data_IF_782892113253
#
_entry.id   IF_782892113253
#
_cell.length_a   1.000
_cell.length_b   1.000
_cell.length_c   1.000
_cell.angle_alpha   90.00
_cell.angle_beta   90.00
_cell.angle_gamma   90.00
#
_symmetry.space_group_name_H-M   'P 1'
#
loop_
_entity.id
_entity.type
_entity.pdbx_description
1 polymer ?
#
# COMPACT_ATOMS: atom_id res chain seq x y z
N UNK A 1 -46.34 31.89 -6.19
CA UNK A 1 -45.75 32.10 -5.08
C UNK A 1 -44.97 32.92 -5.26
N UNK A 2 -44.28 32.33 -5.69
CA UNK A 2 -42.91 33.56 -7.06
C UNK A 2 -43.36 35.04 -6.92
N UNK A 3 -44.19 35.05 -7.89
CA UNK A 3 -44.24 36.43 -8.47
C UNK A 3 -45.51 37.39 -7.52
N UNK A 4 -46.26 36.86 -7.01
CA UNK A 4 -47.49 36.89 -6.17
C UNK A 4 -47.50 38.00 -5.26
N UNK A 5 -48.23 39.27 -5.40
CA UNK A 5 -48.53 40.54 -4.08
C UNK A 5 -49.78 40.64 -3.99
N UNK A 6 -50.45 40.86 -2.70
CA UNK A 6 -48.96 40.51 -1.27
C UNK A 6 -48.40 39.32 -1.60
N UNK A 7 -47.46 38.87 -1.30
CA UNK A 7 -46.75 37.88 -1.25
C UNK A 7 -45.18 36.78 0.08
N UNK A 8 -45.05 36.26 0.30
CA UNK A 8 -44.13 35.81 1.62
C UNK A 8 -42.66 36.42 0.88
N UNK A 9 -42.58 36.66 -0.70
CA UNK A 9 -41.32 36.51 -1.42
C UNK A 9 -41.36 38.62 -2.03
N UNK A 10 -42.26 38.78 -1.92
CA UNK A 10 -42.82 40.38 -2.20
C UNK A 10 -41.55 41.10 -1.76
N UNK A 11 -41.14 41.25 -0.94
CA UNK A 11 -39.80 42.24 -0.27
C UNK A 11 -38.71 41.77 -1.26
N UNK A 12 -38.29 40.75 -1.88
CA UNK A 12 -37.55 40.17 -2.55
C UNK A 12 -37.31 40.64 -4.32
N UNK A 13 -38.88 41.21 -4.41
CA UNK A 13 -39.07 41.64 -5.83
C UNK A 13 -38.57 43.08 -6.48
N UNK A 14 -38.19 43.76 -5.39
CA UNK A 14 -37.08 45.06 -5.68
C UNK A 14 -36.17 44.91 -5.58
N UNK A 15 -35.30 43.66 -5.43
CA UNK A 15 -33.95 43.10 -5.64
C UNK A 15 -33.49 42.15 -6.03
N UNK A 16 -34.76 41.18 -6.83
CA UNK A 16 -34.09 39.69 -7.73
C UNK A 16 -35.34 39.72 -8.44
N UNK A 17 -35.51 40.05 -9.63
CA UNK A 17 -36.40 39.75 -10.31
C UNK A 17 -37.03 38.26 -10.29
N UNK A 18 -38.51 37.83 -10.09
CA UNK A 18 -39.11 36.64 -9.85
C UNK A 18 -38.86 35.71 -11.47
N UNK A 19 -39.20 36.30 -12.65
CA UNK A 19 -39.56 36.29 -13.64
C UNK A 19 -38.70 34.53 -13.55
N UNK A 20 -37.40 34.75 -14.01
CA UNK A 20 -36.64 33.50 -14.42
C UNK A 20 -36.57 32.63 -12.98
N UNK A 21 -36.64 32.41 -11.74
CA UNK A 21 -37.24 31.68 -11.46
C UNK A 21 -38.08 31.29 -11.23
N UNK A 22 -39.75 31.76 -11.98
CA UNK A 22 -40.98 31.06 -12.02
C UNK A 22 -40.67 30.60 -13.40
N UNK A 23 -40.28 31.15 -13.97
CA UNK A 23 -39.97 30.56 -15.60
C UNK A 23 -39.33 28.77 -15.68
N UNK A 24 -37.92 28.56 -14.69
CA UNK A 24 -37.99 27.58 -14.32
C UNK A 24 -38.48 26.34 -13.90
N UNK A 25 -39.33 27.23 -12.72
CA UNK A 25 -39.98 26.00 -11.51
C UNK A 25 -41.47 25.98 -12.56
N UNK A 26 -42.11 26.66 -13.33
CA UNK A 26 -43.22 26.34 -14.21
C UNK A 26 -42.54 24.86 -15.48
N UNK A 27 -41.26 24.86 -15.37
CA UNK A 27 -40.88 23.85 -16.40
C UNK A 27 -40.56 22.99 -15.61
N UNK A 28 -39.90 23.06 -14.69
CA UNK A 28 -39.65 21.77 -14.15
C UNK A 28 -40.61 20.99 -12.98
N UNK A 29 -42.20 21.53 -12.80
CA UNK A 29 -43.13 21.28 -12.58
C UNK A 29 -43.71 20.50 -13.65
N UNK A 30 -44.37 20.98 -14.67
CA UNK A 30 -44.53 20.28 -15.98
C UNK A 30 -43.24 19.36 -16.46
N UNK A 31 -42.27 19.25 -16.18
CA UNK A 31 -41.65 18.32 -16.80
C UNK A 31 -41.69 17.10 -15.55
N UNK A 32 -41.61 17.08 -13.96
CA UNK A 32 -41.97 16.45 -13.20
C UNK A 32 -43.18 15.79 -12.47
N UNK A 33 -44.41 16.32 -13.83
CA UNK A 33 -45.95 16.06 -13.23
C UNK A 33 -46.32 16.37 -11.84
N UNK A 34 -45.59 17.74 -11.30
CA UNK A 34 -45.50 18.64 -10.58
C UNK A 34 -45.60 18.02 -8.65
N UNK A 35 -44.87 17.33 -8.66
CA UNK A 35 -44.03 16.95 -7.46
C UNK A 35 -43.71 17.77 -6.36
N UNK A 36 -44.06 17.82 -5.61
CA UNK A 36 -43.76 18.87 -4.29
C UNK A 36 -42.63 19.32 -3.88
N UNK A 37 -41.84 18.47 -4.19
CA UNK A 37 -40.14 18.33 -4.07
C UNK A 37 -39.61 19.55 -4.72
N UNK A 38 -39.98 19.55 -6.26
CA UNK A 38 -39.74 20.52 -7.16
C UNK A 38 -39.49 21.10 -6.95
N UNK A 39 -41.36 21.84 -6.42
CA UNK A 39 -41.64 23.25 -6.19
C UNK A 39 -41.01 23.83 -5.13
N UNK A 40 -40.72 22.69 -3.76
CA UNK A 40 -40.33 23.30 -2.81
C UNK A 40 -38.41 23.68 -2.85
N UNK A 41 -37.76 23.26 -4.04
CA UNK A 41 -36.53 23.66 -3.93
C UNK A 41 -36.84 24.42 -5.16
N UNK A 42 -37.80 25.01 -6.15
CA UNK A 42 -37.59 25.83 -6.67
C UNK A 42 -38.07 27.30 -5.78
N UNK A 43 -38.93 27.13 -5.06
CA UNK A 43 -39.09 27.92 -3.77
C UNK A 43 -37.82 29.03 -2.94
N UNK A 44 -36.79 27.69 -2.68
CA UNK A 44 -35.93 27.52 -1.85
C UNK A 44 -34.68 28.09 -2.61
N UNK A 45 -34.73 28.03 -3.77
CA UNK A 45 -33.81 28.57 -4.39
C UNK A 45 -33.87 30.51 -4.54
N UNK A 46 -34.84 30.51 -4.51
CA UNK A 46 -34.85 32.33 -5.02
C UNK A 46 -35.22 32.76 -3.31
N UNK A 47 -35.51 32.01 -2.27
CA UNK A 47 -35.34 32.34 -0.91
C UNK A 47 -34.12 32.35 -0.88
N UNK A 48 -32.92 31.49 -0.82
CA UNK A 48 -31.73 31.51 -0.78
C UNK A 48 -31.36 32.60 -1.27
N UNK A 49 -31.31 32.94 -2.74
CA UNK A 49 -30.57 34.01 -3.27
C UNK A 49 -31.02 35.57 -2.85
N UNK A 50 -32.38 35.38 -2.15
CA UNK A 50 -33.06 36.72 -1.88
C UNK A 50 -32.06 37.15 -0.12
N UNK A 51 -32.50 36.29 0.48
CA UNK A 51 -31.19 36.53 1.26
C UNK A 51 -29.97 36.33 1.33
N UNK A 52 -29.14 35.95 0.30
CA UNK A 52 -27.73 36.85 -0.15
C UNK A 52 -27.34 37.59 -0.59
N UNK A 53 -28.82 38.34 -1.17
CA UNK A 53 -28.95 39.79 -1.72
C UNK A 53 -28.64 40.18 0.13
N UNK A 54 -29.28 39.78 0.99
CA UNK A 54 -29.52 40.59 2.21
C UNK A 54 -31.09 41.20 2.26
N UNK A 55 -32.01 40.55 1.77
CA UNK A 55 -33.17 40.55 2.44
C UNK A 55 -33.66 39.29 3.23
N UNK A 56 -34.37 39.91 4.72
CA UNK A 56 -34.99 39.06 5.41
C UNK A 56 -36.46 38.82 4.62
N UNK A 57 -36.57 37.47 4.62
CA UNK A 57 -37.79 36.98 4.33
C UNK A 57 -38.52 36.60 5.04
N UNK A 58 -40.08 36.55 5.08
CA UNK A 58 -40.77 36.05 6.26
C UNK A 58 -41.40 34.67 5.95
N UNK A 59 -41.59 33.72 6.94
CA UNK A 59 -41.62 32.31 6.65
C UNK A 59 -42.56 32.16 5.56
N UNK A 60 -42.03 31.58 4.58
CA UNK A 60 -42.76 30.62 3.52
C UNK A 60 -42.85 29.55 3.86
N UNK A 61 -42.20 28.46 4.56
CA UNK A 61 -42.69 27.21 4.67
C UNK A 61 -43.30 27.01 6.43
N UNK A 62 -44.33 25.88 6.65
CA UNK A 62 -45.01 25.74 7.22
C UNK A 62 -44.79 24.13 7.69
N UNK A 63 -45.75 23.76 8.53
CA UNK A 63 -45.41 22.42 9.04
C UNK A 63 -46.48 21.39 7.81
N UNK A 64 -47.12 21.86 7.16
CA UNK A 64 -47.65 21.70 6.05
C UNK A 64 -47.10 21.56 4.50
N UNK A 65 -46.25 22.43 4.27
CA UNK A 65 -46.15 23.11 3.12
C UNK A 65 -44.35 23.05 3.25
N UNK A 66 -43.48 22.58 2.54
CA UNK A 66 -42.40 22.05 2.16
C UNK A 66 -41.48 22.54 3.47
N UNK A 67 -41.86 21.70 4.60
CA UNK A 67 -41.22 21.25 5.52
C UNK A 67 -40.08 21.00 5.96
N UNK A 68 -38.99 21.98 6.96
CA UNK A 68 -37.59 21.66 7.42
C UNK A 68 -37.63 20.60 8.54
N UNK A 69 -36.61 19.16 8.14
CA UNK A 69 -36.39 18.41 9.35
C UNK A 69 -35.39 18.94 9.87
N UNK A 70 -36.05 19.73 11.17
CA UNK A 70 -34.86 19.85 12.17
C UNK A 70 -33.97 18.40 12.82
N UNK A 71 -33.06 18.33 13.57
CA UNK A 71 -32.82 17.56 14.43
C UNK A 71 -33.43 18.19 16.15
N UNK A 72 -32.97 17.12 16.71
CA UNK A 72 -33.46 16.81 18.42
C UNK A 72 -32.83 17.96 18.59
N UNK A 73 -33.56 18.92 19.80
CA UNK A 73 -33.35 20.00 20.36
C UNK A 73 -33.04 21.27 19.79
N UNK A 74 -33.55 21.39 18.26
CA UNK A 74 -33.23 22.51 17.51
C UNK A 74 -34.83 22.72 16.57
N UNK A 75 -35.01 23.95 15.70
CA UNK A 75 -36.27 24.06 15.75
C UNK A 75 -35.94 25.09 13.91
N UNK A 76 -37.04 25.38 13.16
CA UNK A 76 -36.91 25.52 12.01
C UNK A 76 -36.95 27.57 12.66
N UNK A 77 -35.93 27.87 11.68
CA UNK A 77 -35.85 29.46 11.95
C UNK A 77 -35.31 29.94 10.63
N UNK A 78 -36.45 30.96 9.91
CA UNK A 78 -36.09 31.59 8.31
C UNK A 78 -35.14 32.50 8.24
N UNK A 79 -34.68 32.49 9.90
CA UNK A 79 -33.32 33.70 9.55
C UNK A 79 -32.65 33.26 10.65
N UNK A 80 -31.74 32.44 10.70
CA UNK A 80 -30.92 31.73 11.76
C UNK A 80 -29.42 32.67 11.29
N UNK A 81 -28.38 32.50 12.51
CA UNK A 81 -27.16 33.28 12.30
C UNK A 81 -26.00 32.46 11.08
N UNK A 82 -25.84 32.89 9.88
CA UNK A 82 -24.65 32.13 9.33
C UNK A 82 -23.42 32.03 9.82
N UNK A 83 -22.98 32.34 11.08
CA UNK A 83 -22.22 31.87 12.28
C UNK A 83 -23.14 31.18 13.26
N UNK A 84 -23.59 29.36 13.44
CA UNK A 84 -24.51 29.38 14.59
C UNK A 84 -23.17 28.50 15.37
N UNK A 85 -23.64 28.86 16.71
CA UNK A 85 -22.71 28.23 17.87
C UNK A 85 -22.17 27.03 17.79
N UNK A 86 -21.11 26.34 18.01
CA UNK A 86 -20.94 25.08 18.21
C UNK A 86 -20.15 24.69 19.25
N UNK A 87 -19.85 23.45 19.61
CA UNK A 87 -19.18 23.08 20.50
C UNK A 87 -17.62 23.59 20.37
N UNK A 88 -17.31 24.03 19.41
CA UNK A 88 -15.36 24.58 19.39
C UNK A 88 -15.58 26.31 19.25
N UNK A 89 -16.98 26.52 19.01
CA UNK A 89 -16.74 28.59 19.35
C UNK A 89 -18.46 28.59 19.56
N UNK A 90 -19.02 28.92 20.56
CA UNK A 90 -19.88 27.99 21.90
C UNK A 90 -20.42 29.81 21.40
N UNK A 91 -19.78 31.21 21.15
CA UNK A 91 -20.37 32.44 21.00
C UNK A 91 -20.15 32.81 19.68
N UNK A 92 -19.50 31.97 18.38
CA UNK A 92 -19.73 32.04 16.96
C UNK A 92 -20.77 33.55 16.54
N UNK A 93 -22.57 33.18 17.34
CA UNK A 93 -23.51 34.56 16.44
C UNK A 93 -23.53 35.72 17.18
N UNK A 94 -22.30 35.58 18.05
CA UNK A 94 -22.66 36.96 19.22
C UNK A 94 -21.90 38.18 18.01
N UNK A 95 -20.97 37.59 16.85
CA UNK A 95 -19.72 38.17 16.24
C UNK A 95 -19.79 38.17 14.58
N UNK A 96 -21.10 37.40 14.57
CA UNK A 96 -21.57 37.09 12.58
C UNK A 96 -21.94 38.40 12.24
N UNK A 97 -21.20 38.81 11.08
CA UNK A 97 -21.56 39.84 10.21
C UNK A 97 -22.23 39.68 8.90
N UNK A 98 -22.38 38.46 8.97
CA UNK A 98 -22.80 37.79 7.72
C UNK A 98 -24.62 38.05 7.90
N UNK A 99 -25.18 37.83 6.74
CA UNK A 99 -26.45 37.84 6.43
C UNK A 99 -27.47 36.78 6.59
N UNK A 100 -28.09 36.93 7.49
CA UNK A 100 -28.68 35.39 8.41
C UNK A 100 -29.39 34.37 6.92
N UNK A 101 -29.80 33.31 7.24
CA UNK A 101 -30.22 32.06 6.43
C UNK A 101 -31.00 31.07 7.15
N UNK A 102 -31.50 30.99 5.96
CA UNK A 102 -32.69 29.97 6.36
C UNK A 102 -32.03 28.60 7.05
N UNK A 103 -32.49 27.79 8.30
CA UNK A 103 -32.41 26.95 8.14
C UNK A 103 -32.70 26.44 10.02
N UNK A 104 -32.22 25.46 10.43
CA UNK A 104 -32.38 24.73 11.42
C UNK A 104 -31.44 25.45 12.72
N UNK A 105 -32.27 26.20 14.07
CA UNK A 105 -31.54 26.99 14.80
C UNK A 105 -31.33 26.14 16.14
N UNK A 106 -30.33 25.93 16.82
CA UNK A 106 -30.73 24.74 18.11
C UNK A 106 -31.28 25.64 19.12
N UNK A 107 -31.95 25.09 19.53
CA UNK A 107 -32.66 25.68 21.12
C UNK A 107 -32.04 26.27 22.20
N UNK A 108 -32.30 26.79 22.96
CA UNK A 108 -30.99 28.00 23.96
C UNK A 108 -30.74 26.79 25.00
N UNK A 109 -29.37 26.70 25.23
CA UNK A 109 -28.73 25.76 26.05
C UNK A 109 -27.75 25.45 25.30
N UNK A 110 -28.50 24.84 23.86
CA UNK A 110 -27.57 23.75 23.08
C UNK A 110 -26.87 24.37 21.90
N UNK A 111 -25.75 23.47 21.48
CA UNK A 111 -24.74 23.94 20.24
C UNK A 111 -24.65 22.64 19.47
N UNK A 112 -24.35 23.30 18.14
CA UNK A 112 -23.85 22.20 17.05
C UNK A 112 -22.97 21.56 17.21
N UNK A 113 -22.94 20.11 17.76
CA UNK A 113 -21.92 18.91 17.17
C UNK A 113 -22.45 18.14 16.18
N UNK A 114 -21.63 18.55 15.37
CA UNK A 114 -21.58 17.41 13.78
C UNK A 114 -22.75 17.73 13.06
N UNK A 115 -23.73 16.68 13.00
CA UNK A 115 -24.99 16.81 12.39
C UNK A 115 -26.55 17.38 13.49
N UNK A 116 -25.65 17.57 14.72
CA UNK A 116 -26.73 17.19 15.93
C UNK A 116 -26.79 18.73 16.88
N UNK A 117 -27.91 18.79 17.47
CA UNK A 117 -27.85 19.94 18.45
C UNK A 117 -27.16 19.42 19.57
N UNK A 118 -26.62 19.70 20.56
CA UNK A 118 -26.25 18.82 21.68
C UNK A 118 -25.73 20.21 22.82
N UNK A 119 -26.20 19.71 24.19
CA UNK A 119 -25.95 20.54 25.44
C UNK A 119 -24.15 20.67 25.18
N UNK A 120 -24.02 22.07 26.13
CA UNK A 120 -22.62 22.30 25.84
C UNK A 120 -21.66 21.09 26.70
N UNK A 121 -22.74 20.27 27.92
CA UNK A 121 -21.51 19.06 28.67
C UNK A 121 -21.26 17.83 27.78
N UNK A 122 -22.58 17.96 27.11
CA UNK A 122 -22.49 16.83 25.72
C UNK A 122 -21.30 17.04 24.47
N UNK A 123 -20.79 18.22 24.24
CA UNK A 123 -19.80 18.34 23.36
C UNK A 123 -18.63 17.07 23.55
N UNK A 124 -17.85 16.98 22.54
CA UNK A 124 -16.83 16.38 21.68
C UNK A 124 -15.43 16.88 22.21
N UNK A 125 -14.19 16.31 21.65
CA UNK A 125 -12.97 17.15 21.93
C UNK A 125 -12.52 17.13 20.74
N UNK A 126 -11.83 18.41 21.07
CA UNK A 126 -10.35 18.67 20.19
C UNK A 126 -9.30 18.25 20.60
N UNK A 127 -8.72 17.42 19.43
CA UNK A 127 -7.46 16.63 19.57
C UNK A 127 -6.54 17.13 17.94
N UNK A 128 -5.51 17.91 18.02
CA UNK A 128 -4.96 18.90 16.77
C UNK A 128 -5.88 18.98 15.43
N UNK A 129 -6.13 20.21 16.20
CA UNK A 129 -7.05 20.84 15.43
C UNK A 129 -8.67 20.26 14.69
N UNK A 130 -8.32 18.51 15.02
CA UNK A 130 -9.87 18.27 14.50
C UNK A 130 -10.69 17.59 16.01
N UNK A 131 -11.95 18.27 15.50
CA UNK A 131 -12.62 17.37 16.21
C UNK A 131 -13.63 16.23 16.30
N UNK A 132 -13.75 15.74 17.56
CA UNK A 132 -14.17 14.51 17.64
C UNK A 132 -15.86 14.55 18.66
N UNK A 133 -16.89 14.15 18.14
CA UNK A 133 -17.76 13.69 18.62
C UNK A 133 -18.02 12.82 19.95
N UNK A 134 -18.58 13.03 20.92
CA UNK A 134 -18.49 12.04 21.92
C UNK A 134 -19.19 11.00 21.69
N UNK A 135 -18.56 10.22 22.11
CA UNK A 135 -18.23 8.33 21.73
C UNK A 135 -17.27 7.78 20.61
N UNK A 136 -16.79 8.88 19.94
CA UNK A 136 -16.06 8.82 18.82
C UNK A 136 -14.78 8.68 18.91
N UNK A 137 -14.49 7.36 18.75
CA UNK A 137 -12.77 7.03 18.65
C UNK A 137 -11.73 6.92 17.22
N UNK A 138 -10.45 7.07 17.90
CA UNK A 138 -10.12 7.98 16.83
C UNK A 138 -8.41 6.80 17.08
N UNK A 139 -7.55 6.77 15.89
CA UNK A 139 -5.70 6.40 16.44
C UNK A 139 -5.11 7.49 16.66
N UNK A 140 -4.33 7.22 17.50
CA UNK A 140 -2.85 8.22 17.39
C UNK A 140 -1.57 8.10 16.31
N UNK A 141 -1.30 9.15 15.88
CA UNK A 141 -0.11 9.03 15.26
C UNK A 141 0.63 7.80 14.82
N UNK A 142 0.27 6.76 13.72
CA UNK A 142 1.65 5.80 13.86
C UNK A 142 0.92 4.43 14.32
N UNK A 143 -0.78 5.06 14.66
CA UNK A 143 -1.35 3.83 15.59
C UNK A 143 -0.86 3.05 17.08
N UNK A 144 0.20 3.90 17.58
CA UNK A 144 0.81 4.21 18.80
C UNK A 144 -0.15 3.75 20.17
N UNK A 145 -1.74 3.74 19.86
CA UNK A 145 -2.48 4.28 20.72
C UNK A 145 -4.24 4.26 20.11
N UNK A 146 -4.82 3.47 20.68
CA UNK A 146 -6.50 4.17 20.41
C UNK A 146 -7.21 4.91 21.66
N UNK A 147 -8.05 5.60 20.78
CA UNK A 147 -8.72 7.39 22.09
C UNK A 147 -10.26 6.91 21.43
N UNK A 148 -10.80 7.40 22.59
CA UNK A 148 -12.28 7.51 22.19
C UNK A 148 -12.72 8.95 23.18
N UNK A 149 -13.34 9.25 22.24
CA UNK A 149 -13.89 11.21 23.36
C UNK A 149 -14.37 10.85 24.09
N UNK A 150 -14.42 10.90 25.43
CA UNK A 150 -15.53 10.54 26.72
C UNK A 150 -16.69 12.22 27.16
N UNK A 151 -16.49 13.00 25.66
CA UNK A 151 -17.23 14.28 25.93
C UNK A 151 -16.72 15.60 26.49
N UNK A 152 -17.15 16.27 26.36
CA UNK A 152 -16.48 17.44 27.45
C UNK A 152 -15.47 17.57 27.12
N UNK A 153 -14.62 17.08 26.12
CA UNK A 153 -13.11 18.03 26.06
C UNK A 153 -12.17 16.63 26.62
N UNK A 154 -12.61 15.45 27.26
CA UNK A 154 -11.80 14.55 27.71
C UNK A 154 -11.95 13.02 26.83
N UNK A 155 -10.15 13.15 26.80
CA UNK A 155 -9.99 11.89 25.56
C UNK A 155 -9.63 10.95 26.81
N UNK A 156 -9.73 9.66 26.24
CA UNK A 156 -8.95 8.51 27.08
C UNK A 156 -8.81 7.52 26.06
N UNK A 157 -7.32 7.49 26.25
CA UNK A 157 -6.47 6.63 25.21
C UNK A 157 -5.63 5.29 25.98
N UNK A 158 -6.12 4.34 25.20
CA UNK A 158 -4.88 2.84 25.54
C UNK A 158 -3.77 3.02 24.77
N UNK A 159 -2.99 2.29 25.18
CA UNK A 159 -1.87 1.70 24.60
C UNK A 159 -1.86 0.32 23.13
N UNK A 160 -3.21 0.65 22.58
CA UNK A 160 -3.42 -0.94 21.73
C UNK A 160 -2.46 -0.17 20.23
N UNK A 161 -2.06 -1.41 19.99
CA UNK A 161 -1.46 -1.57 18.35
C UNK A 161 -2.01 -2.33 17.77
N UNK A 162 -1.73 -2.06 16.60
CA UNK A 162 -2.23 -2.68 15.43
C UNK A 162 -1.74 -4.40 15.81
N UNK A 163 -2.41 -5.31 15.19
CA UNK A 163 -2.42 -7.07 15.64
C UNK A 163 -1.35 -6.88 14.20
N UNK A 164 -0.50 -8.22 14.73
CA UNK A 164 0.24 -8.70 13.33
C UNK A 164 -0.04 -9.04 12.49
N UNK A 165 -1.23 -9.05 12.02
CA UNK A 165 -2.01 -9.00 10.72
C UNK A 165 -2.51 -8.17 10.26
N UNK A 166 -2.31 -6.54 10.58
CA UNK A 166 -2.92 -5.27 10.65
C UNK A 166 -1.38 -4.52 10.21
N UNK A 167 -1.73 -3.53 9.16
CA UNK A 167 -0.81 -2.45 8.84
C UNK A 167 -1.67 -0.99 9.46
N UNK A 168 -0.73 -0.35 10.28
CA UNK A 168 -0.98 0.82 10.86
C UNK A 168 -1.18 1.78 9.63
N UNK A 169 -2.07 2.47 8.40
CA UNK A 169 -2.09 3.47 7.73
C UNK A 169 -3.70 4.28 7.28
N UNK A 170 -3.76 5.18 6.42
CA UNK A 170 -4.73 5.66 6.15
C UNK A 170 -5.81 5.27 4.71
N UNK A 171 -6.85 4.87 5.23
CA UNK A 171 -7.68 4.64 4.21
C UNK A 171 -9.02 5.17 4.19
N UNK A 172 -9.35 5.79 3.11
CA UNK A 172 -10.71 6.63 2.90
C UNK A 172 -10.15 7.74 3.97
N UNK A 173 -9.41 7.74 4.22
CA UNK A 173 -9.18 9.19 4.82
C UNK A 173 -9.02 9.37 6.85
N UNK A 174 -9.25 7.70 6.63
CA UNK A 174 -9.24 7.51 8.59
C UNK A 174 -7.79 6.43 8.61
N UNK A 175 -7.36 7.35 9.55
CA UNK A 175 -6.13 6.38 10.20
C UNK A 175 -6.36 5.46 10.83
N UNK A 176 -6.00 4.54 10.58
CA UNK A 176 -5.95 2.85 11.69
C UNK A 176 -5.49 1.83 11.20
N UNK A 177 -5.83 1.07 12.42
CA UNK A 177 -5.29 -1.02 11.45
C UNK A 177 -6.05 -1.28 10.69
N UNK A 178 -5.89 -1.69 9.83
CA UNK A 178 -6.09 -2.51 8.73
C UNK A 178 -5.91 -3.88 8.44
N UNK A 179 -6.88 -4.91 8.11
CA UNK A 179 -5.53 -6.38 7.68
C UNK A 179 -4.96 -6.11 6.44
N UNK A 180 -3.65 -6.87 6.67
CA UNK A 180 -3.00 -7.01 5.67
C UNK A 180 -3.55 -7.53 4.59
N UNK A 181 -3.84 -7.00 3.41
CA UNK A 181 -4.08 -7.50 1.83
C UNK A 181 -2.86 -7.45 1.33
N UNK A 182 -2.22 -9.04 0.94
CA UNK A 182 -1.28 -9.75 0.25
C UNK A 182 -1.28 -9.20 -0.89
N UNK A 183 -0.30 -8.48 -2.07
CA UNK A 183 -0.09 -8.52 -3.39
C UNK A 183 0.69 -9.06 -3.94
N UNK A 184 0.34 -9.75 -5.04
CA UNK A 184 0.94 -10.65 -5.87
C UNK A 184 1.63 -10.37 -7.12
N UNK A 185 2.86 -10.88 -7.49
CA UNK A 185 3.49 -10.41 -8.11
C UNK A 185 3.31 -12.11 -9.09
N UNK A 186 3.12 -12.48 -10.30
CA UNK A 186 3.23 -13.65 -11.55
C UNK A 186 4.05 -13.42 -12.34
N UNK A 187 4.71 -14.48 -12.41
CA UNK A 187 6.31 -14.78 -13.84
C UNK A 187 5.24 -16.25 -14.48
N UNK A 188 4.76 -15.82 -15.57
CA UNK A 188 4.46 -16.99 -16.02
C UNK A 188 4.88 -17.17 -17.76
N UNK A 189 4.65 -18.39 -18.50
CA UNK A 189 4.65 -18.72 -19.44
C UNK A 189 6.41 -18.01 -20.48
N UNK A 190 6.42 -17.30 -21.98
CA UNK A 190 7.40 -17.10 -22.47
C UNK A 190 7.60 -15.91 -21.91
N UNK A 191 8.99 -15.30 -20.35
CA UNK A 191 7.95 -14.67 -19.71
C UNK A 191 7.01 -13.66 -19.57
N UNK A 192 5.80 -13.66 -19.33
CA UNK A 192 4.78 -12.38 -19.36
C UNK A 192 5.08 -12.35 -17.22
N UNK A 193 4.83 -11.04 -17.35
CA UNK A 193 4.87 -10.26 -15.94
C UNK A 193 3.48 -9.76 -15.66
N UNK A 194 3.27 -10.08 -14.43
CA UNK A 194 2.23 -9.30 -13.51
C UNK A 194 2.59 -8.48 -12.23
N UNK A 195 3.12 -7.32 -12.60
CA UNK A 195 3.38 -6.57 -11.36
C UNK A 195 2.71 -6.80 -9.94
N UNK A 196 3.10 -6.10 -9.11
CA UNK A 196 2.22 -5.77 -7.73
C UNK A 196 1.45 -4.81 -7.65
N UNK A 197 1.40 -4.42 -8.54
CA UNK A 197 0.33 -3.02 -8.92
C UNK A 197 -0.66 -3.32 -9.74
N UNK A 198 -0.79 -4.81 -10.66
CA UNK A 198 -1.50 -5.12 -11.27
C UNK A 198 -0.87 -5.00 -13.00
N UNK A 199 -0.03 -4.21 -13.44
CA UNK A 199 0.86 -3.82 -14.65
C UNK A 199 1.40 -5.19 -15.43
N UNK A 200 1.08 -5.44 -16.63
CA UNK A 200 1.04 -6.72 -17.46
C UNK A 200 2.05 -6.49 -18.13
N UNK A 201 3.07 -7.36 -18.70
CA UNK A 201 3.97 -6.79 -19.91
C UNK A 201 5.10 -7.90 -19.92
N UNK A 202 5.93 -7.78 -21.17
CA UNK A 202 6.22 -9.18 -21.45
C UNK A 202 8.19 -8.65 -21.77
N UNK A 203 8.82 -9.45 -21.13
CA UNK A 203 10.28 -9.40 -21.23
C UNK A 203 11.10 -11.22 -21.37
N UNK A 204 11.59 -10.95 -22.75
CA UNK A 204 11.88 -12.05 -22.93
C UNK A 204 14.07 -11.78 -22.77
N UNK A 205 14.11 -11.86 -21.68
CA UNK A 205 15.78 -11.92 -21.16
C UNK A 205 16.06 -13.52 -20.93
N UNK A 206 17.45 -12.77 -21.25
CA UNK A 206 18.31 -14.56 -21.54
C UNK A 206 19.50 -14.45 -20.12
N UNK A 207 19.09 -13.80 -19.16
CA UNK A 207 20.36 -13.69 -17.76
C UNK A 207 19.40 -14.33 -16.74
N UNK A 208 20.34 -13.80 -15.57
CA UNK A 208 19.98 -13.70 -14.44
C UNK A 208 19.05 -11.76 -14.10
N UNK A 209 17.92 -12.21 -13.44
CA UNK A 209 17.20 -10.71 -13.24
C UNK A 209 16.71 -10.51 -11.44
N UNK A 210 17.15 -9.54 -11.19
CA UNK A 210 16.04 -9.11 -9.61
C UNK A 210 14.83 -8.83 -10.43
N UNK A 211 14.21 -10.02 -9.65
CA UNK A 211 12.66 -9.55 -10.00
C UNK A 211 12.30 -8.60 -8.64
N UNK A 212 12.49 -9.39 -7.43
CA UNK A 212 12.20 -7.95 -6.21
C UNK A 212 13.18 -7.98 -5.09
N UNK A 213 13.58 -6.74 -4.88
CA UNK A 213 15.03 -6.54 -3.80
C UNK A 213 13.71 -5.56 -2.70
N UNK A 214 14.10 -5.09 -1.26
CA UNK A 214 14.45 -3.99 -0.65
C UNK A 214 15.19 -3.10 -1.08
N UNK A 215 14.32 -2.14 -1.28
CA UNK A 215 15.03 -1.14 -1.84
C UNK A 215 14.97 0.52 -1.22
N UNK A 216 15.03 0.13 0.08
CA UNK A 216 14.44 1.52 1.17
C UNK A 216 15.67 1.07 2.35
N UNK A 217 16.42 2.12 2.99
CA UNK A 217 17.03 1.49 3.86
C UNK A 217 16.56 0.74 5.38
N UNK A 218 15.83 -0.20 5.28
CA UNK A 218 15.35 -1.28 5.91
C UNK A 218 15.61 -2.01 6.55
N UNK A 219 16.12 -2.26 7.83
CA UNK A 219 16.67 -3.04 8.64
C UNK A 219 17.35 -5.08 8.41
N UNK A 220 16.81 -4.91 7.21
CA UNK A 220 16.42 -6.35 6.67
C UNK A 220 16.12 -6.50 4.99
N UNK A 221 17.10 -6.69 4.32
CA UNK A 221 17.43 -6.56 2.93
C UNK A 221 17.12 -7.96 2.74
N UNK A 222 15.89 -8.29 1.61
CA UNK A 222 16.22 -9.34 1.07
C UNK A 222 16.29 -9.16 -0.81
N UNK A 223 16.59 -10.60 -1.66
CA UNK A 223 16.35 -10.06 -2.65
C UNK A 223 15.65 -11.39 -3.58
N UNK A 224 14.35 -11.56 -4.17
CA UNK A 224 14.64 -12.78 -5.31
C UNK A 224 15.10 -12.55 -6.43
N UNK A 225 15.86 -13.27 -7.22
CA UNK A 225 16.70 -13.24 -8.49
C UNK A 225 15.78 -14.41 -9.56
N UNK A 226 15.88 -14.38 -10.50
CA UNK A 226 15.03 -15.35 -11.87
C UNK A 226 16.63 -15.50 -12.47
N UNK A 227 16.11 -16.64 -12.99
CA UNK A 227 17.32 -17.15 -13.89
C UNK A 227 16.59 -17.57 -15.26
N UNK A 228 16.24 -16.93 -16.01
CA UNK A 228 15.67 -17.24 -17.49
C UNK A 228 17.10 -17.87 -18.39
N UNK A 229 16.39 -18.97 -19.61
CA UNK A 229 16.91 -19.57 -20.23
C UNK A 229 16.40 -19.72 -21.77
N UNK A 230 17.49 -19.89 -22.85
CA UNK A 230 16.21 -20.52 -23.89
C UNK A 230 16.45 -21.57 -23.64
N UNK A 231 15.38 -22.62 -24.29
CA UNK A 231 15.08 -23.78 -24.36
C UNK A 231 15.12 -24.58 -25.86
N UNK A 232 15.84 -24.55 -26.23
CA UNK A 232 16.10 -25.59 -27.44
C UNK A 232 15.82 -24.81 -28.70
N UNK A 233 15.40 -22.94 -28.35
CA UNK A 233 15.00 -21.82 -29.63
C UNK A 233 15.37 -20.85 -29.07
N UNK A 234 16.21 -20.24 -29.97
CA UNK A 234 16.50 -18.79 -29.65
C UNK A 234 15.42 -17.70 -29.33
N UNK A 235 14.19 -18.05 -29.90
CA UNK A 235 13.16 -16.84 -30.41
C UNK A 235 12.47 -16.50 -28.83
N UNK A 236 12.60 -17.49 -27.75
CA UNK A 236 12.28 -17.42 -26.52
C UNK A 236 12.82 -17.72 -25.50
N UNK A 237 12.51 -17.09 -24.04
CA UNK A 237 13.07 -17.72 -22.96
C UNK A 237 12.29 -18.31 -21.60
N UNK A 238 12.48 -18.89 -21.03
CA UNK A 238 11.88 -18.98 -19.68
C UNK A 238 12.28 -19.52 -18.40
N UNK A 239 12.08 -19.55 -17.40
CA UNK A 239 12.41 -19.53 -16.28
C UNK A 239 13.18 -20.82 -16.11
N UNK A 240 13.97 -20.60 -15.21
CA UNK A 240 15.01 -21.65 -15.09
C UNK A 240 15.15 -22.41 -13.40
N UNK A 241 15.47 -21.26 -13.07
CA UNK A 241 15.58 -21.40 -11.41
C UNK A 241 15.40 -20.06 -10.63
N UNK A 242 15.03 -20.27 -9.47
CA UNK A 242 14.28 -19.21 -8.71
C UNK A 242 15.41 -18.56 -7.39
N UNK A 243 15.85 -18.17 -6.89
CA UNK A 243 16.62 -17.70 -5.89
C UNK A 243 16.36 -16.62 -5.27
N UNK A 244 16.06 -17.09 -3.90
CA UNK A 244 15.57 -16.11 -2.47
C UNK A 244 16.79 -16.34 -1.55
N UNK A 245 17.32 -14.68 -1.47
CA UNK A 245 18.15 -13.57 -0.79
C UNK A 245 18.04 -13.88 0.30
N UNK A 246 17.75 -13.93 1.65
CA UNK A 246 17.66 -13.48 2.77
C UNK A 246 18.78 -13.47 3.91
N UNK A 247 19.28 -12.39 4.65
CA UNK A 247 20.48 -12.47 5.39
C UNK A 247 21.43 -13.06 4.79
N UNK A 248 21.95 -13.66 5.58
CA UNK A 248 23.22 -15.03 5.12
C UNK A 248 22.49 -16.23 4.40
N UNK A 249 20.96 -16.55 4.39
CA UNK A 249 20.37 -17.47 3.72
C UNK A 249 20.73 -17.59 1.93
N UNK A 250 20.91 -18.37 1.37
CA UNK A 250 20.66 -17.98 0.31
C UNK A 250 19.74 -19.66 -0.62
N UNK A 251 18.70 -19.57 -0.65
CA UNK A 251 17.80 -20.88 -0.94
C UNK A 251 17.74 -20.81 -3.03
N UNK A 252 18.08 -21.51 -3.36
CA UNK A 252 17.86 -21.58 -5.18
C UNK A 252 16.88 -23.59 -5.36
N UNK A 253 16.20 -22.60 -6.09
CA UNK A 253 14.84 -23.77 -6.60
C UNK A 253 15.32 -23.99 -8.19
N UNK A 254 16.14 -24.93 -8.61
CA UNK A 254 16.37 -25.08 -9.86
C UNK A 254 15.99 -26.52 -10.41
N UNK A 255 14.98 -27.53 -10.13
CA UNK A 255 14.44 -28.32 -10.18
C UNK A 255 15.14 -29.46 -9.50
N UNK A 256 16.14 -29.11 -8.68
CA UNK A 256 16.61 -30.60 -7.99
C UNK A 256 15.65 -31.12 -6.84
N UNK A 257 15.29 -32.14 -6.81
CA UNK A 257 14.67 -32.95 -5.91
C UNK A 257 14.86 -33.07 -4.66
N UNK A 258 15.06 -32.05 -3.75
CA UNK A 258 15.03 -31.82 -2.64
C UNK A 258 13.67 -32.62 -1.37
N UNK A 259 14.49 -33.21 -0.30
CA UNK A 259 13.02 -33.43 0.91
C UNK A 259 12.36 -32.51 1.52
N UNK A 260 11.44 -31.57 1.03
CA UNK A 260 10.52 -30.83 1.84
C UNK A 260 9.92 -31.65 3.10
N UNK A 261 9.80 -30.79 4.06
CA UNK A 261 9.80 -29.59 4.35
C UNK A 261 11.25 -29.15 5.19
N UNK A 262 11.86 -28.41 4.98
CA UNK A 262 12.85 -27.81 5.87
C UNK A 262 12.75 -26.63 6.61
N UNK A 263 12.82 -26.63 8.29
CA UNK A 263 12.54 -25.19 8.46
C UNK A 263 14.12 -24.69 8.48
N UNK A 264 14.07 -23.55 7.94
CA UNK A 264 15.69 -23.13 8.17
C UNK A 264 16.08 -21.88 9.34
N UNK A 265 17.52 -22.07 9.88
CA UNK A 265 17.11 -21.24 11.30
C UNK A 265 16.71 -19.90 11.32
N UNK A 266 17.15 -18.82 9.98
CA UNK A 266 16.82 -17.68 9.85
C UNK A 266 15.69 -17.33 9.32
N UNK A 267 14.07 -18.07 9.63
CA UNK A 267 13.18 -17.66 9.70
C UNK A 267 12.40 -17.87 8.49
N UNK A 268 13.30 -19.10 7.51
CA UNK A 268 12.78 -19.27 6.29
C UNK A 268 12.44 -20.83 6.49
N UNK A 269 10.90 -21.28 5.63
CA UNK A 269 10.40 -22.67 5.56
C UNK A 269 10.09 -22.95 3.89
N UNK A 270 10.92 -24.05 3.35
CA UNK A 270 10.58 -24.59 2.21
C UNK A 270 9.55 -26.38 2.25
N UNK A 271 8.63 -25.96 1.79
CA UNK A 271 7.90 -26.53 1.48
C UNK A 271 7.01 -27.18 0.05
N UNK A 272 6.58 -28.50 0.37
CA UNK A 272 6.31 -28.72 -1.01
C UNK A 272 4.60 -28.46 -0.98
N UNK A 273 3.80 -27.54 -1.82
CA UNK A 273 2.20 -27.56 -2.06
C UNK A 273 1.52 -27.69 -3.21
N UNK A 274 1.22 -29.38 -3.47
CA UNK A 274 1.21 -29.66 -4.71
C UNK A 274 2.21 -29.92 -5.75
N UNK A 275 2.05 -29.16 -6.75
CA UNK A 275 3.42 -29.13 -8.09
C UNK A 275 4.04 -28.09 -7.24
N UNK A 276 4.14 -27.53 -6.43
CA UNK A 276 5.06 -25.81 -6.60
C UNK A 276 5.91 -26.65 -4.56
N UNK A 277 6.90 -25.69 -5.13
CA UNK A 277 8.01 -25.55 -4.01
C UNK A 277 7.81 -24.43 -3.37
N UNK A 278 7.18 -24.34 -1.98
CA UNK A 278 6.76 -22.86 -1.49
C UNK A 278 7.92 -22.63 -0.53
N UNK A 279 8.50 -21.32 -0.96
CA UNK A 279 9.31 -21.02 0.43
C UNK A 279 8.75 -19.57 1.16
N UNK A 280 8.12 -19.81 2.60
CA UNK A 280 7.56 -18.83 3.17
C UNK A 280 8.73 -17.79 4.37
N UNK A 281 8.70 -17.03 4.46
CA UNK A 281 9.70 -16.19 5.08
C UNK A 281 9.25 -15.38 6.14
N UNK A 282 9.69 -15.24 7.26
CA UNK A 282 9.48 -14.11 8.31
C UNK A 282 8.92 -12.80 7.65
N UNK A 283 10.03 -12.71 6.67
CA UNK A 283 9.89 -11.09 6.43
C UNK A 283 8.31 -10.97 5.34
N UNK A 284 7.79 -11.56 5.84
CA UNK A 284 6.27 -11.36 4.77
C UNK A 284 6.26 -11.91 2.87
N UNK A 285 7.15 -12.65 3.12
CA UNK A 285 7.22 -13.04 1.56
C UNK A 285 7.05 -14.33 1.02
N UNK A 286 6.21 -15.03 0.31
CA UNK A 286 6.45 -16.58 0.34
C UNK A 286 6.37 -15.77 -1.28
N UNK A 287 6.98 -17.37 -1.77
CA UNK A 287 7.33 -17.56 -3.20
C UNK A 287 7.00 -19.13 -3.77
N UNK A 288 5.92 -19.12 -4.53
CA UNK A 288 6.05 -20.33 -4.93
C UNK A 288 6.02 -20.71 -6.74
N UNK A 289 6.77 -21.69 -6.38
CA UNK A 289 7.67 -21.64 -7.93
C UNK A 289 7.29 -23.32 -8.41
N UNK A 290 6.40 -23.72 -9.52
CA UNK A 290 6.57 -25.18 -10.21
C UNK A 290 7.58 -26.05 -10.37
N UNK A 291 8.65 -25.39 -10.72
CA UNK A 291 10.13 -25.59 -11.52
C UNK A 291 9.69 -25.48 -12.70
N UNK A 292 9.82 -25.05 -13.27
CA UNK A 292 9.60 -24.62 -14.93
C UNK A 292 9.18 -23.43 -15.09
N UNK A 293 7.57 -23.20 -15.36
CA UNK A 293 7.12 -21.58 -15.89
C UNK A 293 6.46 -20.97 -15.44
N UNK A 294 6.19 -21.43 -13.76
CA UNK A 294 4.85 -20.52 -13.45
C UNK A 294 5.60 -20.24 -11.43
N UNK A 295 5.33 -18.82 -11.48
CA UNK A 295 6.44 -18.41 -10.25
C UNK A 295 5.31 -17.10 -9.96
N UNK A 296 4.41 -17.25 -8.53
CA UNK A 296 4.12 -16.36 -7.67
C UNK A 296 4.89 -15.96 -6.56
N UNK A 297 5.09 -14.86 -6.22
CA UNK A 297 5.99 -13.76 -5.49
C UNK A 297 4.46 -13.31 -4.64
N UNK A 298 4.19 -13.57 -3.52
CA UNK A 298 3.56 -12.81 -2.60
C UNK A 298 3.75 -12.27 -1.62
N UNK A 299 3.50 -10.87 -1.18
CA UNK A 299 4.21 -10.03 -0.20
C UNK A 299 3.17 -9.11 0.53
N UNK A 300 3.19 -9.09 1.84
CA UNK A 300 2.63 -8.67 2.95
C UNK A 300 2.44 -6.97 2.61
N UNK A 301 1.16 -6.89 2.84
CA UNK A 301 1.35 -5.27 2.45
C UNK A 301 2.37 -4.30 3.71
N UNK A 302 2.55 -4.53 4.56
CA UNK A 302 3.74 -3.79 5.22
C UNK A 302 5.01 -3.79 4.59
N UNK A 303 5.25 -4.38 3.17
CA UNK A 303 6.63 -4.34 2.50
C UNK A 303 5.67 -2.89 1.14
N UNK A 304 4.69 -2.38 1.49
CA UNK A 304 4.19 -1.31 0.42
C UNK A 304 5.31 -0.14 0.44
N UNK A 305 5.18 0.36 -0.92
CA UNK A 305 6.38 1.41 -1.17
C UNK A 305 7.69 0.97 -0.90
N UNK A 306 7.86 -0.25 -0.67
CA UNK A 306 10.03 -0.65 0.00
C UNK A 306 10.20 -1.26 -0.89
N UNK A 307 9.61 -2.16 -2.06
CA UNK A 307 10.54 -2.77 -2.96
C UNK A 307 10.55 -1.75 -4.22
N UNK A 308 11.49 -3.14 -5.02
CA UNK A 308 11.76 -2.27 -6.41
C UNK A 308 12.31 -3.87 -6.92
N UNK A 309 12.12 -3.97 -8.72
CA UNK A 309 12.54 -5.11 -9.90
C UNK A 309 11.70 -5.21 -10.52
N UNK A 310 12.05 -6.15 -11.13
CA UNK A 310 11.00 -6.23 -12.21
C UNK A 310 9.34 -6.62 -11.86
N UNK A 311 8.88 -6.65 -10.30
CA UNK A 311 7.79 -7.09 -9.80
C UNK A 311 7.14 -5.75 -9.73
N UNK A 312 7.74 -4.40 -9.73
CA UNK A 312 7.41 -3.18 -10.16
C UNK A 312 7.53 -2.61 -8.24
N UNK A 313 7.17 -1.32 -8.12
CA UNK A 313 7.44 -0.77 -6.96
C UNK A 313 6.62 -0.75 -5.30
N UNK A 314 5.31 -1.55 -5.74
CA UNK A 314 4.51 -1.84 -4.92
C UNK A 314 4.10 -1.20 -4.18
N UNK A 315 3.44 0.05 -4.64
CA UNK A 315 2.84 1.39 -4.31
C UNK A 315 1.66 1.50 -4.89
N UNK A 316 0.33 0.63 -5.25
CA UNK A 316 -0.91 1.13 -5.89
C UNK A 316 -0.52 1.61 -7.07
N UNK A 317 0.65 1.98 -7.77
CA UNK A 317 0.49 2.92 -9.14
C UNK A 317 1.44 2.44 -10.00
N UNK A 318 0.88 1.71 -11.22
CA UNK A 318 1.13 0.85 -11.95
C UNK A 318 1.86 1.66 -13.04
N UNK A 319 1.50 3.33 -13.11
CA UNK A 319 2.30 4.23 -13.74
C UNK A 319 4.22 4.00 -13.49
N UNK A 320 4.49 4.05 -12.50
CA UNK A 320 5.69 3.62 -11.75
C UNK A 320 6.22 2.54 -12.14
N UNK A 321 5.74 1.52 -12.07
CA UNK A 321 6.54 0.23 -12.45
C UNK A 321 7.43 -0.03 -12.69
N UNK A 322 7.68 0.61 -13.63
CA UNK A 322 9.21 0.64 -14.68
C UNK A 322 10.14 1.45 -14.13
N UNK A 323 10.57 1.73 -12.66
CA UNK A 323 11.72 2.36 -12.26
C UNK A 323 12.49 1.29 -12.34
N UNK A 324 13.43 1.71 -13.04
CA UNK A 324 14.66 1.16 -13.02
C UNK A 324 15.64 1.63 -11.77
N UNK A 325 16.88 0.40 -11.63
CA UNK A 325 17.41 0.89 -10.51
C UNK A 325 18.53 2.05 -10.02
N UNK A 326 18.39 3.13 -11.09
CA UNK A 326 18.56 4.56 -10.73
C UNK A 326 17.70 5.15 -10.45
N UNK A 327 16.86 4.68 -10.17
CA UNK A 327 15.43 5.58 -9.98
C UNK A 327 14.57 6.37 -11.12
N UNK A 328 14.97 6.30 -12.10
CA UNK A 328 14.37 6.67 -13.64
C UNK A 328 14.04 5.69 -14.12
N UNK A 329 12.64 6.16 -14.15
CA UNK A 329 10.83 5.85 -14.92
C UNK A 329 11.55 5.52 -16.53
N UNK A 330 11.42 4.31 -16.97
CA UNK A 330 11.53 3.77 -18.39
C UNK A 330 10.14 3.80 -18.70
N UNK A 331 9.92 3.91 -20.09
CA UNK A 331 8.30 2.99 -20.56
C UNK A 331 8.94 2.32 -21.66
N UNK A 332 9.94 1.53 -22.26
CA UNK A 332 10.46 0.49 -23.05
C UNK A 332 10.34 -0.80 -21.86
N UNK A 333 9.32 -1.86 -22.16
CA UNK A 333 9.67 -3.09 -21.10
C UNK A 333 10.96 -3.51 -21.11
N UNK A 334 11.43 -3.78 -22.72
CA UNK A 334 12.64 -4.46 -22.35
C UNK A 334 13.84 -3.50 -22.16
N UNK A 335 14.26 -2.48 -21.71
CA UNK A 335 15.00 -1.35 -21.57
C UNK A 335 14.76 -1.29 -20.03
N UNK A 336 13.73 -2.06 -19.44
CA UNK A 336 13.40 -1.67 -17.96
C UNK A 336 14.15 -3.16 -17.44
N UNK A 337 13.47 -3.86 -18.35
CA UNK A 337 14.01 -5.50 -17.64
C UNK A 337 15.89 -5.97 -18.02
N UNK A 338 16.32 -5.30 -18.71
CA UNK A 338 17.50 -5.42 -19.24
C UNK A 338 18.77 -4.38 -18.05
N UNK A 339 17.71 -3.30 -17.38
CA UNK A 339 18.23 -2.65 -16.55
C UNK A 339 18.39 -3.47 -14.55
N UNK A 340 17.90 -4.38 -14.94
CA UNK A 340 17.37 -5.17 -13.81
C UNK A 340 18.35 -6.52 -13.80
N UNK A 341 19.29 -6.69 -14.75
CA UNK A 341 20.20 -7.79 -15.05
C UNK A 341 20.69 -7.55 -13.85
N UNK A 342 21.43 -8.84 -13.38
CA UNK A 342 22.28 -8.94 -12.35
C UNK A 342 23.26 -9.72 -12.84
N UNK A 343 24.77 -9.18 -13.02
CA UNK A 343 25.91 -9.65 -13.37
C UNK A 343 25.79 -11.21 -12.82
N UNK A 344 26.33 -11.90 -13.70
CA UNK A 344 27.16 -13.38 -13.05
C UNK A 344 28.22 -12.72 -12.42
N UNK A 345 28.81 -12.02 -12.15
CA UNK A 345 29.82 -11.82 -10.82
C UNK A 345 29.98 -13.22 -9.67
N UNK A 346 28.76 -13.94 -9.57
CA UNK A 346 29.22 -14.19 -7.71
C UNK A 346 28.55 -16.37 -8.32
N UNK A 347 28.67 -16.63 -9.21
CA UNK A 347 27.88 -18.18 -9.30
C UNK A 347 28.28 -19.47 -10.48
N UNK A 348 29.83 -19.09 -10.58
CA UNK A 348 30.00 -20.37 -11.09
C UNK A 348 30.08 -21.35 -9.58
N UNK A 349 28.50 -22.31 -9.05
CA UNK A 349 28.24 -23.11 -9.01
C UNK A 349 28.84 -24.56 -9.93
N UNK A 350 29.51 -24.38 -10.30
CA UNK A 350 30.47 -25.15 -11.15
C UNK A 350 31.88 -25.77 -10.69
N UNK A 351 32.02 -26.93 -10.41
CA UNK A 351 33.15 -27.39 -10.53
C UNK A 351 33.13 -28.69 -9.40
N UNK A 352 34.35 -29.34 -8.53
CA UNK A 352 33.59 -30.64 -8.13
C UNK A 352 33.68 -30.43 -6.57
N UNK A 353 33.50 -29.23 -6.17
CA UNK A 353 33.10 -28.94 -4.49
C UNK A 353 31.44 -28.23 -4.47
N UNK A 354 30.53 -28.01 -5.40
CA UNK A 354 29.44 -27.78 -5.76
C UNK A 354 28.46 -28.20 -4.48
N UNK A 355 28.28 -29.64 -4.45
CA UNK A 355 27.75 -30.12 -3.38
C UNK A 355 27.84 -29.90 -1.73
N UNK A 356 29.16 -29.56 -2.12
CA UNK A 356 29.66 -29.02 -0.67
C UNK A 356 29.22 -27.48 -0.11
N UNK A 357 28.46 -26.80 -0.88
CA UNK A 357 28.49 -25.74 -0.70
C UNK A 357 27.49 -25.61 0.26
N UNK A 358 26.13 -26.86 0.05
CA UNK A 358 25.21 -26.48 0.80
C UNK A 358 25.53 -26.90 2.58
N UNK A 359 26.70 -27.38 2.58
CA UNK A 359 27.30 -27.84 3.81
C UNK A 359 27.89 -27.56 4.50
N UNK A 360 28.82 -26.37 4.22
CA UNK A 360 29.86 -26.05 4.66
C UNK A 360 30.11 -24.59 3.29
N UNK A 361 29.70 -23.65 3.86
CA UNK A 361 29.87 -21.78 3.37
C UNK A 361 30.92 -22.12 3.33
N UNK A 362 31.13 -21.47 1.58
CA UNK A 362 33.20 -21.37 1.07
C UNK A 362 33.62 -20.37 1.16
N UNK A 363 33.40 -19.55 1.56
CA UNK A 363 33.41 -17.94 1.93
C UNK A 363 34.85 -17.89 2.83
N UNK A 364 34.61 -18.83 3.97
CA UNK A 364 36.07 -18.54 4.74
C UNK A 364 37.29 -19.13 4.91
N UNK A 365 36.84 -20.47 3.46
CA UNK A 365 38.28 -20.92 2.53
C UNK A 365 38.86 -19.89 1.64
N UNK A 366 37.01 -19.26 1.32
CA UNK A 366 37.68 -18.83 -0.13
C UNK A 366 38.64 -17.39 -0.08
N UNK A 367 38.58 -16.61 1.01
CA UNK A 367 39.36 -15.35 1.96
C UNK A 367 40.40 -16.30 2.31
N UNK A 368 40.70 -16.81 2.98
CA UNK A 368 41.56 -17.73 3.40
C UNK A 368 42.80 -18.13 1.74
N UNK A 369 42.19 -18.41 1.09
CA UNK A 369 42.78 -19.16 -0.08
C UNK A 369 43.51 -17.28 -0.66
N UNK A 370 42.67 -16.99 -1.11
CA UNK A 370 43.30 -15.46 -1.49
C UNK A 370 44.64 -15.05 -1.11
N UNK A 371 44.15 -14.64 0.37
CA UNK A 371 44.93 -14.13 1.08
C UNK A 371 46.52 -15.00 1.09
N UNK A 372 46.38 -16.94 1.20
CA UNK A 372 47.13 -17.48 1.32
C UNK A 372 48.45 -17.21 -0.25
N UNK A 373 47.50 -17.43 -1.18
CA UNK A 373 47.94 -17.11 -2.55
C UNK A 373 48.51 -15.83 -2.81
N UNK A 374 47.85 -14.71 -2.16
CA UNK A 374 48.62 -13.67 -2.64
C UNK A 374 50.07 -13.20 -1.51
N UNK A 375 49.90 -14.04 -0.37
CA UNK A 375 51.35 -13.91 0.01
C UNK A 375 52.26 -14.92 -0.74
N UNK A 376 52.31 -15.69 -1.15
CA UNK A 376 53.05 -17.27 -1.91
C UNK A 376 53.14 -16.51 -3.41
N UNK A 377 52.74 -15.50 -3.78
CA UNK A 377 52.59 -14.79 -5.42
C UNK A 377 52.27 -16.05 -6.85
N UNK A 378 51.10 -16.82 -5.84
CA UNK A 378 50.23 -17.07 -6.49
C UNK A 378 50.73 -19.17 -6.96
N UNK A 379 51.53 -19.43 -5.56
CA UNK A 379 52.18 -20.81 -5.30
C UNK A 379 50.48 -22.11 -5.66
N UNK A 380 51.04 -23.26 -6.44
CA UNK A 380 50.11 -23.49 -6.68
C UNK A 380 49.73 -24.96 -6.26
N UNK A 381 51.09 -25.45 -4.54
CA UNK A 381 50.74 -25.85 -4.25
C UNK A 381 50.24 -25.51 -2.83
N UNK A 382 50.29 -23.73 -2.59
CA UNK A 382 49.13 -23.71 -1.44
C UNK A 382 47.93 -23.31 -2.01
N UNK A 383 47.40 -23.40 -2.97
CA UNK A 383 46.47 -23.00 -3.58
C UNK A 383 46.16 -24.67 -3.26
N UNK A 384 46.84 -25.46 -3.94
CA UNK A 384 45.88 -27.14 -3.39
C UNK A 384 45.27 -27.61 -2.03
N UNK A 385 47.08 -27.00 -1.18
CA UNK A 385 46.51 -27.43 0.09
C UNK A 385 45.29 -26.93 1.24
N UNK A 386 44.93 -25.70 0.21
CA UNK A 386 43.40 -24.70 0.40
C UNK A 386 42.20 -25.58 -0.18
N UNK A 387 42.23 -25.93 -0.93
CA UNK A 387 41.70 -27.00 -1.84
C UNK A 387 41.60 -28.40 -1.07
N UNK A 388 42.51 -28.92 -0.03
CA UNK A 388 42.26 -29.98 0.17
C UNK A 388 41.48 -30.07 1.38
N UNK A 389 42.16 -28.71 2.27
CA UNK A 389 41.34 -28.25 3.97
C UNK A 389 39.61 -28.15 3.79
N UNK A 390 39.64 -27.36 2.18
CA UNK A 390 37.98 -27.34 1.94
C UNK A 390 37.03 -28.43 1.51
N UNK A 391 38.09 -29.49 1.14
CA UNK A 391 37.59 -30.66 0.89
C UNK A 391 37.45 -31.70 1.86
N UNK A 392 38.40 -31.56 2.59
CA UNK A 392 38.30 -32.66 4.04
C UNK A 392 37.23 -32.27 4.99
N UNK A 393 37.20 -30.82 5.65
CA UNK A 393 35.65 -30.46 6.06
C UNK A 393 34.64 -31.03 5.39
N UNK A 394 34.62 -30.78 4.12
CA UNK A 394 33.35 -31.28 3.33
C UNK A 394 33.05 -32.74 3.32
N UNK A 395 34.19 -33.51 3.11
CA UNK A 395 34.49 -35.11 3.67
C UNK A 395 34.21 -35.59 5.41
N UNK A 396 33.99 -34.25 5.97
CA UNK A 396 33.96 -34.42 7.50
C UNK A 396 32.42 -34.33 7.64
N UNK A 397 31.18 -33.37 6.97
CA UNK A 397 29.46 -33.76 6.90
C UNK A 397 29.28 -34.68 6.25
N UNK A 398 30.00 -35.21 5.95
CA UNK A 398 29.22 -36.79 4.84
C UNK A 398 29.06 -37.10 3.58
N UNK A 399 29.88 -35.15 2.96
CA UNK A 399 29.53 -35.72 1.67
C UNK A 399 31.02 -35.61 0.60
N UNK A 400 30.48 -36.70 -0.35
CA UNK A 400 31.50 -37.47 -1.08
C UNK A 400 31.35 -36.48 -2.85
N UNK A 401 32.96 -36.15 -2.65
CA UNK A 401 33.55 -35.42 -3.51
C UNK A 401 33.79 -36.17 -4.88
N UNK A 402 34.00 -37.30 -4.97
CA UNK A 402 34.61 -37.94 -6.21
C UNK A 402 36.07 -37.37 -6.17
N UNK A 403 36.90 -37.93 -7.44
CA UNK A 403 37.82 -37.63 -8.03
C UNK A 403 38.37 -36.09 -7.87
N UNK A 404 37.70 -34.74 -7.05
CA UNK A 404 37.67 -33.58 -7.70
C UNK A 404 39.37 -32.70 -7.93
N UNK A 405 40.18 -33.72 -7.63
CA UNK A 405 41.60 -33.44 -7.99
C UNK A 405 41.67 -33.09 -9.51
N UNK A 406 40.83 -34.31 -10.31
CA UNK A 406 41.25 -34.40 -11.48
C UNK A 406 40.45 -33.25 -12.75
N UNK A 407 39.57 -32.66 -11.63
CA UNK A 407 38.70 -31.20 -12.41
C UNK A 407 39.51 -29.91 -11.69
N UNK A 408 40.66 -30.03 -11.28
CA UNK A 408 41.06 -28.70 -10.73
C UNK A 408 42.98 -28.69 -11.09
N UNK A 409 43.79 -27.94 -11.08
CA UNK A 409 45.13 -27.74 -11.04
C UNK A 409 45.59 -28.93 -10.21
N UNK A 410 44.94 -28.75 -9.03
CA UNK A 410 45.82 -29.76 -8.30
C UNK A 410 45.99 -31.56 -8.76
N UNK A 411 44.99 -31.68 -10.01
CA UNK A 411 45.41 -33.26 -10.33
C UNK A 411 46.68 -33.76 -11.15
N UNK A 412 47.35 -32.29 -11.47
CA UNK A 412 48.56 -32.65 -12.71
C UNK A 412 49.39 -33.31 -11.46
N UNK A 413 50.14 -34.44 -11.94
CA UNK A 413 51.26 -34.95 -10.95
C UNK A 413 52.99 -34.07 -11.59
N UNK A 414 53.54 -33.29 -10.55
CA UNK A 414 54.35 -32.71 -10.82
C UNK A 414 55.82 -34.00 -10.98
N UNK A 415 55.87 -34.42 -12.66
CA UNK A 415 56.95 -34.95 -12.78
C UNK A 415 57.78 -34.12 -13.15
N UNK A 416 58.93 -33.85 -12.32
CA UNK A 416 60.13 -33.33 -12.58
C UNK A 416 60.66 -31.70 -11.73
#
# INVERSE_FOLDING_TARGET
MLTARPGFFESCHAVINPQSYFETCSYDLCAMSGVQEVLCGALEAYADACQAAGVTLLPWRNATFCPIACPANSHYNPCTSACPATCTDPFASNNCSKPCVEGCECNDGFVISGAQCVSMSNCGCLQNDKYYEKGEAFWQTNCAGRCVCAGNGTVLCNSDTCEASEVCKVQNGLLGCYPLNPSTCHIFGDPHYVTFDGRLYHFQGDCNYTVVETCTNSSEWFSVTTRNKHRGNPNWTALDSVAVTLKNLHIVVDGVQVFPPVDLKHGARVAAEGHYVVIDTSVGIQVKFDGDQDLFIQVDESLRGQLCGLCGTFNDNQLDDFLKPDKVLEQDPNKFGDSWLVKDDDWVNSGPFEVCHWYIPPQLYFESCVYDLCATEGNSEQFCKILEAYAAACELEGVNLGEWRKDTICGVEQNF
#
